data_IF_576493577348
#
_entry.id   IF_576493577348
#
_cell.length_a   1.000
_cell.length_b   1.000
_cell.length_c   1.000
_cell.angle_alpha   90.00
_cell.angle_beta   90.00
_cell.angle_gamma   90.00
#
_symmetry.space_group_name_H-M   'P 1'
#
loop_
_entity.id
_entity.type
_entity.pdbx_description
1 polymer ?
#
# COMPACT_ATOMS: atom_id res chain seq x y z
N UNK A 1 -14.69 -5.42 5.13
CA UNK A 1 -13.27 -4.83 4.97
C UNK A 1 -12.76 -4.10 3.62
N UNK A 2 -11.91 -3.04 3.47
CA UNK A 2 -11.21 -2.81 2.54
C UNK A 2 -10.59 -3.67 1.52
N UNK A 3 -9.84 -5.02 2.37
CA UNK A 3 -9.47 -6.05 1.58
C UNK A 3 -10.23 -6.98 1.14
N UNK A 4 -11.43 -7.20 1.25
CA UNK A 4 -12.48 -7.99 0.96
C UNK A 4 -12.57 -7.91 -0.59
N UNK A 5 -12.64 -6.36 -0.81
CA UNK A 5 -12.54 -5.95 -2.17
C UNK A 5 -12.01 -6.14 -2.97
N UNK A 6 -10.52 -6.20 -2.69
CA UNK A 6 -9.28 -6.23 -3.51
C UNK A 6 -9.26 -7.62 -3.96
N UNK A 7 -8.69 -7.77 -4.93
CA UNK A 7 -8.37 -9.18 -6.20
C UNK A 7 -7.11 -10.02 -5.22
N UNK A 8 -7.87 -11.12 -5.23
CA UNK A 8 -6.96 -11.90 -4.11
C UNK A 8 -5.14 -12.15 -4.83
N UNK A 9 -5.09 -11.40 -6.17
CA UNK A 9 -3.96 -11.62 -6.72
C UNK A 9 -3.11 -10.72 -6.11
N UNK A 10 -3.93 -9.44 -5.49
CA UNK A 10 -2.58 -8.56 -4.63
C UNK A 10 -1.99 -9.10 -3.36
N UNK A 11 -2.45 -10.10 -2.44
CA UNK A 11 -2.24 -10.70 -1.73
C UNK A 11 -1.27 -11.38 -1.88
N UNK A 12 -1.36 -12.38 -3.05
CA UNK A 12 -0.21 -13.27 -3.69
C UNK A 12 1.09 -12.63 -4.12
N UNK A 13 0.99 -11.15 -4.67
CA UNK A 13 1.82 -10.46 -5.46
C UNK A 13 2.57 -10.58 -3.91
N UNK A 14 2.03 -9.84 -2.96
CA UNK A 14 2.84 -9.03 -1.92
C UNK A 14 3.18 -9.79 -1.26
N UNK A 15 2.62 -11.58 -0.92
CA UNK A 15 3.29 -12.65 -0.40
C UNK A 15 4.98 -12.81 -1.14
N UNK A 16 4.77 -13.14 -2.54
CA UNK A 16 5.89 -12.77 -3.23
C UNK A 16 7.20 -11.70 -2.84
N UNK A 17 6.64 -10.81 -2.65
CA UNK A 17 7.45 -9.35 -1.84
C UNK A 17 8.17 -10.29 -0.53
N UNK A 18 7.00 -10.34 0.20
CA UNK A 18 7.84 -10.89 1.43
C UNK A 18 8.56 -12.36 1.69
N UNK A 19 8.85 -13.12 0.43
CA UNK A 19 9.35 -14.33 0.62
C UNK A 19 10.65 -13.95 -0.38
N UNK A 20 10.90 -13.39 -1.06
CA UNK A 20 11.77 -12.59 -2.27
C UNK A 20 12.67 -11.67 -0.99
N UNK A 21 11.82 -10.70 -0.53
CA UNK A 21 12.85 -10.08 0.43
C UNK A 21 12.86 -10.49 2.04
N UNK A 22 12.69 -11.26 1.99
CA UNK A 22 12.60 -12.30 3.49
C UNK A 22 12.04 -11.16 4.24
N UNK A 23 10.83 -10.43 4.18
CA UNK A 23 10.00 -9.39 4.99
C UNK A 23 9.84 -9.91 6.21
N UNK A 24 9.42 -8.61 6.95
CA UNK A 24 8.94 -8.77 8.63
C UNK A 24 7.34 -9.67 8.22
N UNK A 25 7.44 -10.43 9.19
CA UNK A 25 6.53 -11.82 9.54
C UNK A 25 5.39 -11.21 10.80
N UNK A 26 5.97 -10.21 11.43
CA UNK A 26 5.01 -9.87 12.31
C UNK A 26 3.65 -8.64 11.96
N UNK A 27 2.65 -9.49 12.05
CA UNK A 27 1.58 -8.30 11.61
C UNK A 27 1.45 -7.15 12.62
N UNK A 28 1.73 -7.17 13.89
CA UNK A 28 1.88 -5.96 15.09
C UNK A 28 2.51 -4.99 14.36
N UNK A 29 3.65 -5.17 13.96
CA UNK A 29 4.57 -4.22 13.19
C UNK A 29 4.31 -3.74 12.17
N UNK A 30 3.63 -4.73 11.20
CA UNK A 30 2.96 -4.28 9.71
C UNK A 30 1.66 -3.07 10.37
N UNK A 31 1.08 -3.17 11.26
CA UNK A 31 0.08 -2.21 11.64
C UNK A 31 0.56 -1.32 12.38
N UNK A 32 1.37 -0.99 12.97
CA UNK A 32 1.80 -0.21 14.02
C UNK A 32 2.94 0.99 13.48
N UNK A 33 3.24 0.47 12.38
CA UNK A 33 4.77 0.87 11.81
C UNK A 33 4.52 1.27 10.54
N UNK A 34 4.09 0.27 9.41
CA UNK A 34 3.49 0.07 8.00
C UNK A 34 2.65 0.83 7.77
N UNK A 35 1.44 -0.21 8.26
CA UNK A 35 0.21 0.49 7.95
C UNK A 35 -0.20 2.36 8.14
N UNK A 36 0.12 2.50 9.63
CA UNK A 36 0.33 3.85 10.20
C UNK A 36 1.36 4.72 9.28
N UNK A 37 2.20 4.60 8.86
CA UNK A 37 2.93 5.50 8.62
C UNK A 37 2.57 5.60 6.56
N UNK A 38 1.76 4.84 5.81
CA UNK A 38 1.53 5.06 4.93
C UNK A 38 -0.05 5.53 4.76
N UNK A 39 -0.65 5.53 5.96
CA UNK A 39 -1.94 5.99 5.95
C UNK A 39 -1.50 7.24 6.20
N UNK A 40 -0.75 7.66 6.51
CA UNK A 40 -0.10 9.20 7.22
C UNK A 40 0.76 10.01 6.10
N UNK A 41 0.78 9.59 5.25
CA UNK A 41 1.68 9.73 3.77
C UNK A 41 0.51 10.21 2.71
N UNK A 42 -0.96 9.57 2.88
CA UNK A 42 -1.57 9.57 1.75
C UNK A 42 -2.33 10.10 2.39
N UNK A 43 -2.38 10.44 3.79
CA UNK A 43 -3.42 12.13 4.37
C UNK A 43 -2.87 12.90 3.66
N UNK A 44 -1.71 13.34 4.09
CA UNK A 44 -0.57 14.18 3.77
C UNK A 44 -0.60 14.79 2.38
N UNK A 45 -0.18 13.66 1.10
CA UNK A 45 -0.90 14.15 0.09
C UNK A 45 -2.34 14.82 -0.48
N UNK A 46 -2.87 14.58 0.36
CA UNK A 46 -4.70 14.50 0.20
C UNK A 46 -4.94 16.22 1.04
N UNK A 47 -4.55 16.60 1.73
CA UNK A 47 -4.03 17.84 2.65
C UNK A 47 -3.43 19.12 1.97
N UNK A 48 -2.70 18.12 1.20
CA UNK A 48 -1.33 19.97 0.33
C UNK A 48 -2.24 20.58 -0.74
N UNK A 49 -1.54 21.79 -0.47
CA UNK A 49 -2.16 22.99 -1.03
C UNK A 49 -2.56 22.60 -2.85
N UNK A 50 -1.53 21.88 -3.21
CA UNK A 50 -1.65 21.34 -4.81
C UNK A 50 -1.77 19.89 -4.38
N UNK A 51 -3.06 19.58 -5.17
CA UNK A 51 -3.22 18.22 -5.76
C UNK A 51 -2.25 18.03 -6.78
N UNK A 52 -1.38 17.01 -6.46
CA UNK A 52 -0.12 16.53 -7.28
C UNK A 52 -0.58 14.57 -6.95
N UNK A 53 -1.10 14.34 -8.35
CA UNK A 53 -1.96 13.19 -8.92
C UNK A 53 -1.41 11.94 -8.83
N UNK A 54 0.36 12.20 -9.35
CA UNK A 54 1.20 11.12 -9.23
C UNK A 54 1.67 10.36 -7.47
N UNK A 55 1.44 11.97 -6.75
CA UNK A 55 1.82 11.36 -5.97
C UNK A 55 0.71 10.83 -4.75
N UNK A 56 -0.39 11.25 -5.04
CA UNK A 56 -1.59 10.49 -4.15
C UNK A 56 -1.82 9.21 -4.73
N UNK A 57 -1.48 9.13 -6.22
CA UNK A 57 -1.45 7.61 -6.78
C UNK A 57 -0.58 6.21 -6.35
N UNK A 58 0.80 6.94 -5.91
CA UNK A 58 1.50 6.61 -5.08
C UNK A 58 1.50 6.25 -3.61
N UNK A 59 1.02 7.27 -2.82
CA UNK A 59 0.47 7.03 -1.28
C UNK A 59 -0.27 5.90 -1.44
N UNK A 60 -1.32 6.16 -2.30
CA UNK A 60 -2.67 5.04 -2.30
C UNK A 60 -2.22 3.55 -2.37
N UNK A 61 -1.19 3.46 -3.96
CA UNK A 61 -0.71 1.91 -3.94
C UNK A 61 0.48 1.45 -2.85
N UNK A 62 1.14 2.26 -1.67
CA UNK A 62 1.93 2.45 -0.51
C UNK A 62 1.17 1.69 0.17
N UNK A 63 -0.21 2.32 0.74
CA UNK A 63 -1.04 2.06 1.55
C UNK A 63 -2.03 0.55 1.38
N UNK A 64 -2.28 0.29 0.54
CA UNK A 64 -2.82 -1.01 -0.22
C UNK A 64 -1.40 -2.07 0.00
N UNK A 65 -0.50 -1.50 -0.33
CA UNK A 65 0.78 -2.99 -0.24
C UNK A 65 1.09 -3.20 1.23
N UNK A 66 0.97 -1.99 2.19
CA UNK A 66 1.38 -2.55 3.93
C UNK A 66 0.05 -3.18 4.18
N UNK A 67 -1.17 -2.45 3.56
CA UNK A 67 -2.37 -3.06 4.02
C UNK A 67 -1.84 -4.86 3.62
N UNK A 68 -1.84 -5.15 2.54
CA UNK A 68 -2.19 -6.67 2.11
C UNK A 68 -0.89 -7.27 2.88
N UNK A 69 0.15 -6.53 3.33
CA UNK A 69 1.53 -7.43 4.14
C UNK A 69 0.70 -7.66 5.36
N UNK A 70 -0.14 -6.87 6.07
CA UNK A 70 -0.63 -6.92 7.49
C UNK A 70 -1.41 -8.12 7.22
N UNK A 71 -2.41 -8.62 6.38
CA UNK A 71 -3.25 -9.24 6.38
C UNK A 71 -1.88 -10.63 5.79
N UNK A 72 -1.59 -10.46 4.84
CA UNK A 72 -0.87 -11.85 4.97
C UNK A 72 0.15 -12.57 5.96
N UNK A 73 0.20 -11.47 6.88
CA UNK A 73 1.41 -12.32 8.10
C UNK A 73 0.66 -12.23 9.50
N UNK A 74 -0.90 -11.97 9.36
CA UNK A 74 -2.03 -11.83 10.44
C UNK A 74 -1.71 -13.51 10.64
N UNK A 75 -2.02 -14.14 11.90
CA UNK A 75 -2.42 -15.50 12.38
C UNK A 75 -3.94 -16.02 12.21
N UNK A 76 -4.16 -16.72 12.51
CA UNK A 76 -5.76 -17.24 11.94
C UNK A 76 -6.77 -16.74 12.89
N UNK A 77 -5.96 -16.46 14.39
CA UNK A 77 -7.02 -16.35 15.55
C UNK A 77 -5.52 -15.12 16.20
N UNK A 78 -5.73 -13.88 15.40
CA UNK A 78 -4.98 -12.56 16.09
C UNK A 78 -5.37 -12.34 17.89
N UNK A 79 -7.02 -12.12 17.91
CA UNK A 79 -7.11 -11.83 19.34
C UNK A 79 -6.69 -12.73 20.16
N UNK A 80 -6.23 -13.69 20.02
CA UNK A 80 -5.61 -14.57 21.16
C UNK A 80 -3.64 -14.83 21.30
N UNK A 81 -3.43 -13.66 20.62
CA UNK A 81 -1.99 -13.62 20.75
C UNK A 81 -1.52 -12.78 20.87
N UNK A 82 -2.42 -11.32 20.89
CA UNK A 82 -2.11 -10.05 21.54
C UNK A 82 -3.30 -9.88 22.82
N UNK A 83 -2.72 -8.71 23.24
CA UNK A 83 -3.44 -7.95 24.88
C UNK A 83 -4.68 -7.61 23.80
N UNK A 84 -5.53 -7.33 24.58
CA UNK A 84 -7.03 -6.23 23.99
C UNK A 84 -6.81 -4.90 23.80
N UNK A 85 -6.00 -4.42 24.91
CA UNK A 85 -5.57 -2.84 24.43
C UNK A 85 -4.68 -2.59 23.11
N UNK A 86 -3.50 -3.69 22.66
CA UNK A 86 -3.02 -3.86 21.53
C UNK A 86 -3.77 -3.93 20.01
N UNK A 87 -4.87 -5.09 20.25
CA UNK A 87 -5.95 -5.56 19.72
C UNK A 87 -6.83 -4.24 18.79
N UNK A 88 -7.28 -3.24 20.57
CA UNK A 88 -8.07 -1.82 20.00
C UNK A 88 -7.22 -0.85 18.79
N UNK A 89 -5.89 -0.70 19.31
CA UNK A 89 -4.98 -0.35 18.93
C UNK A 89 -4.55 -0.45 16.90
N UNK A 90 -4.69 -1.48 16.43
CA UNK A 90 -4.60 -2.40 15.55
C UNK A 90 -6.15 -1.75 14.71
N UNK A 91 -6.93 -2.15 15.57
CA UNK A 91 -8.42 -2.06 14.45
C UNK A 91 -8.44 -0.73 14.32
N UNK A 92 -8.02 0.32 15.37
CA UNK A 92 -8.46 1.80 15.12
C UNK A 92 -7.45 2.22 14.18
N UNK A 93 -5.98 1.81 13.49
CA UNK A 93 -5.19 2.05 12.60
C UNK A 93 -5.61 1.41 11.44
N UNK A 94 -6.22 0.47 11.36
CA UNK A 94 -6.96 -0.54 10.02
C UNK A 94 -8.39 0.11 9.87
N UNK A 95 -9.08 1.06 10.79
CA UNK A 95 -10.20 1.11 10.21
C UNK A 95 -9.87 3.32 9.68
N UNK A 96 -8.98 3.36 10.49
CA UNK A 96 -8.13 5.03 9.82
C UNK A 96 -8.27 4.77 8.51
N UNK A 97 -7.10 3.81 8.53
CA UNK A 97 -6.70 3.12 6.81
C UNK A 97 -7.60 3.04 5.92
N UNK A 98 -8.47 2.72 6.00
CA UNK A 98 -9.83 1.82 5.63
C UNK A 98 -10.57 3.42 4.92
N UNK A 99 -10.77 3.92 6.21
CA UNK A 99 -11.28 5.62 6.08
C UNK A 99 -11.59 6.41 4.82
N UNK A 100 -9.49 6.64 4.78
CA UNK A 100 -8.82 7.69 4.16
C UNK A 100 -8.52 6.87 2.80
N UNK A 101 -8.32 5.46 2.58
CA UNK A 101 -8.39 4.90 1.01
C UNK A 101 -9.87 5.14 0.75
N UNK A 102 -11.04 4.67 1.26
CA UNK A 102 -12.11 4.84 0.87
C UNK A 102 -12.92 6.80 0.58
N UNK A 103 -12.11 7.45 1.41
CA UNK A 103 -12.25 8.88 0.82
C UNK A 103 -11.84 9.46 -0.25
N UNK A 104 -10.12 8.85 -0.32
CA UNK A 104 -9.26 9.12 -1.79
C UNK A 104 -10.01 8.39 -3.12
N UNK A 105 -10.75 7.11 -3.15
CA UNK A 105 -11.71 6.16 -3.88
C UNK A 105 -12.76 7.22 -4.60
N UNK A 106 -13.57 7.72 -3.38
CA UNK A 106 -14.84 8.60 -3.92
C UNK A 106 -14.92 9.83 -4.23
N UNK A 107 -13.75 10.43 -3.77
CA UNK A 107 -13.46 11.73 -4.18
C UNK A 107 -13.48 11.82 -5.50
N UNK A 108 -12.09 11.05 -6.00
CA UNK A 108 -11.06 11.10 -7.65
C UNK A 108 -12.36 9.43 -8.35
N UNK A 109 -13.30 9.18 -7.90
CA UNK A 109 -14.34 8.26 -8.66
C UNK A 109 -13.08 7.12 -9.27
N UNK A 110 -12.47 6.64 -8.06
CA UNK A 110 -11.31 6.02 -8.77
C UNK A 110 -12.51 4.15 -8.62
N UNK A 111 -12.54 3.20 -9.88
CA UNK A 111 -12.48 1.74 -10.20
C UNK A 111 -11.34 1.41 -9.22
N UNK A 112 -11.70 -0.11 -9.02
CA UNK A 112 -10.92 -1.02 -8.52
C UNK A 112 -9.77 -1.22 -9.03
N UNK A 113 -10.08 -1.11 -10.55
CA UNK A 113 -8.19 -1.50 -11.35
C UNK A 113 -7.73 -0.70 -11.40
N UNK A 114 -7.78 0.69 -10.71
CA UNK A 114 -6.86 1.60 -10.56
C UNK A 114 -6.30 1.57 -9.98
N UNK A 115 -6.68 1.04 -8.70
CA UNK A 115 -6.31 0.94 -7.20
C UNK A 115 -4.79 -0.35 -7.21
N UNK A 116 -5.53 -1.28 -8.21
CA UNK A 116 -4.40 -1.98 -8.70
C UNK A 116 -3.28 -1.70 -9.38
N UNK A 117 -3.71 -0.84 -10.44
CA UNK A 117 -2.61 -0.49 -11.35
C UNK A 117 -1.71 0.38 -10.50
N UNK A 118 -1.82 1.20 -9.11
CA UNK A 118 -1.35 1.81 -8.31
C UNK A 118 -0.39 0.74 -7.62
N UNK A 119 -0.67 -0.47 -6.96
CA UNK A 119 -0.85 -1.18 -6.49
C UNK A 119 0.59 -2.48 -7.34
N UNK A 120 0.31 -2.60 -8.42
CA UNK A 120 1.58 -3.36 -9.31
C UNK A 120 2.33 -2.39 -9.85
N UNK A 121 2.83 -1.08 -10.16
CA UNK A 121 3.45 0.22 -10.66
C UNK A 121 4.34 0.03 -8.91
N UNK A 122 4.07 0.39 -7.52
CA UNK A 122 4.64 -0.07 -6.28
C UNK A 122 5.12 -1.24 -6.20
N UNK A 123 4.70 -2.24 -6.33
CA UNK A 123 5.15 -3.38 -6.27
C UNK A 123 6.33 -3.72 -7.65
N UNK A 124 6.61 -3.30 -8.78
CA UNK A 124 7.18 -3.01 -9.92
C UNK A 124 8.89 -1.87 -9.24
N UNK A 125 8.50 -0.83 -8.37
CA UNK A 125 9.41 -0.27 -7.70
C UNK A 125 10.20 -0.92 -6.76
N UNK A 126 9.33 -1.51 -5.52
CA UNK A 126 9.53 -2.22 -4.61
C UNK A 126 10.89 -3.30 -4.64
N UNK A 127 10.56 -4.33 -6.15
CA UNK A 127 11.45 -5.55 -6.50
C UNK A 127 12.84 -4.99 -7.03
N UNK A 128 12.73 -3.26 -7.42
CA UNK A 128 13.87 -2.90 -7.31
C UNK A 128 15.00 -2.12 -6.42
N UNK A 129 14.52 -2.51 -5.27
CA UNK A 129 15.26 -2.84 -4.00
C UNK A 129 16.23 -3.83 -3.56
N UNK A 130 15.81 -5.05 -4.38
CA UNK A 130 16.87 -5.52 -4.05
C UNK A 130 18.26 -5.44 -4.73
N UNK A 131 19.46 -5.39 -4.05
CA UNK A 131 20.88 -5.34 -4.85
C UNK A 131 21.47 -6.22 -5.76
N UNK A 132 21.21 -5.98 -7.21
CA UNK A 132 21.90 -7.15 -8.51
C UNK A 132 22.99 -7.53 -8.18
N UNK A 133 23.55 -6.91 -7.29
CA UNK A 133 25.03 -7.68 -7.08
C UNK A 133 25.26 -8.62 -6.35
N UNK A 134 24.22 -7.95 -5.05
CA UNK A 134 24.07 -9.10 -3.55
C UNK A 134 22.97 -10.02 -3.57
N UNK A 135 22.14 -9.86 -4.38
CA UNK A 135 20.41 -10.64 -4.28
C UNK A 135 19.94 -10.07 -3.27
N UNK A 136 20.39 -9.02 -2.17
CA UNK A 136 19.63 -8.72 -1.22
C UNK A 136 19.23 -7.29 -0.97
N UNK A 137 18.22 -6.80 -0.30
CA UNK A 137 17.96 -5.82 0.12
C UNK A 137 18.67 -5.12 1.19
N UNK A 138 18.99 -3.91 1.23
CA UNK A 138 19.25 -3.18 2.59
C UNK A 138 17.99 -2.94 3.33
N UNK A 139 18.36 -3.36 4.95
CA UNK A 139 17.48 -2.91 5.98
C UNK A 139 17.73 -2.11 7.07
N UNK A 140 16.49 -1.51 8.00
CA UNK A 140 17.05 -1.26 9.19
C UNK A 140 17.13 -2.48 10.44
N UNK A 141 17.67 -1.71 11.19
CA UNK A 141 17.10 -2.72 12.63
C UNK A 141 16.31 -3.18 12.85
N UNK A 142 15.00 -2.50 12.60
CA UNK A 142 13.74 -3.53 12.75
C UNK A 142 13.16 -4.10 11.43
N UNK A 143 13.54 -4.09 10.67
CA UNK A 143 13.27 -5.30 9.48
C UNK A 143 12.63 -4.46 8.19
N UNK A 144 12.48 -3.11 8.37
CA UNK A 144 12.27 -2.23 7.14
C UNK A 144 13.23 -2.46 6.02
N UNK A 145 12.59 -2.67 5.05
CA UNK A 145 13.21 -2.34 3.77
C UNK A 145 13.52 -1.20 3.47
N UNK A 146 15.41 -0.88 2.72
CA UNK A 146 15.29 0.56 2.17
C UNK A 146 15.55 0.80 1.24
N UNK A 147 15.53 1.88 0.87
CA UNK A 147 15.68 2.35 -0.81
C UNK A 147 17.46 2.54 -0.62
N UNK A 148 17.88 1.22 -1.52
CA UNK A 148 18.71 0.86 -2.05
C UNK A 148 19.67 1.89 -3.18
N UNK A 149 21.25 1.68 -3.49
CA UNK A 149 21.71 2.81 -4.95
C UNK A 149 20.79 2.20 -5.94
N UNK A 150 20.03 0.91 -6.42
CA UNK A 150 19.56 0.73 -7.44
C UNK A 150 18.05 1.28 -7.33
N UNK A 151 17.25 1.31 -6.78
CA UNK A 151 16.03 2.16 -6.47
C UNK A 151 15.39 2.47 -7.32
N UNK A 152 14.03 2.57 -8.12
CA UNK A 152 13.44 3.15 -8.97
C UNK A 152 12.23 3.28 -8.01
N UNK A 153 11.90 4.61 -8.12
CA UNK A 153 10.53 4.89 -7.86
C UNK A 153 9.51 4.71 -8.56
N UNK A 154 7.99 4.26 -8.03
CA UNK A 154 7.17 3.98 -8.55
C UNK A 154 6.43 5.37 -9.72
N UNK A 155 6.63 4.26 -11.36
CA UNK A 155 6.04 5.53 -12.11
C UNK A 155 4.18 5.32 -12.38
N UNK A 156 3.90 6.57 -11.57
CA UNK A 156 2.37 6.71 -11.48
C UNK A 156 1.83 7.08 -12.78
N UNK A 157 2.65 7.97 -13.70
CA UNK A 157 2.13 8.76 -14.90
C UNK A 157 0.95 7.59 -15.94
N UNK A 158 1.49 6.43 -15.70
CA UNK A 158 0.43 5.75 -16.44
C UNK A 158 -0.82 5.15 -16.03
N UNK A 159 -1.04 5.70 -14.83
CA UNK A 159 -1.61 4.89 -13.49
C UNK A 159 -2.75 6.71 -14.06
N UNK A 160 -2.30 7.29 -13.53
CA UNK A 160 -3.19 9.12 -13.96
C UNK A 160 -3.58 8.70 -15.49
N UNK A 161 -2.55 9.03 -16.26
CA UNK A 161 -3.09 8.79 -17.35
C UNK A 161 -4.58 7.90 -18.01
N UNK A 162 -4.58 6.72 -17.41
CA UNK A 162 -5.93 5.74 -17.40
C UNK A 162 -6.90 6.71 -16.44
N UNK A 163 -6.93 6.56 -15.72
CA UNK A 163 -7.86 7.31 -14.65
C UNK A 163 -8.47 8.47 -15.11
N UNK A 164 -7.54 9.52 -15.92
CA UNK A 164 -7.90 10.72 -16.92
C UNK A 164 -8.53 10.61 -17.97
N UNK A 165 -8.12 9.33 -18.20
CA UNK A 165 -8.86 9.23 -19.79
C UNK A 165 -10.58 8.48 -19.91
N UNK A 166 -10.52 7.79 -18.54
CA UNK A 166 -11.70 7.42 -18.09
C UNK A 166 -12.48 8.38 -17.17
N UNK A 167 -12.45 8.97 -16.73
CA UNK A 167 -12.80 10.17 -16.20
C UNK A 167 -13.87 11.23 -16.95
N UNK A 168 -12.89 11.18 -18.55
CA UNK A 168 -13.51 11.95 -19.39
C UNK A 168 -14.59 11.57 -20.20
N UNK A 169 -14.51 9.63 -20.35
CA UNK A 169 -15.26 9.17 -20.62
C UNK A 169 -16.81 9.21 -20.55
N UNK A 170 -16.62 9.15 -19.18
CA UNK A 170 -17.49 9.01 -18.27
C UNK A 170 -18.71 10.25 -18.36
N UNK A 171 -17.30 11.60 -17.88
CA UNK A 171 -18.26 12.82 -18.05
C UNK A 171 -18.87 12.78 -19.90
N UNK A 172 -18.41 12.40 -20.32
CA UNK A 172 -18.97 12.55 -22.10
C UNK A 172 -20.39 11.87 -22.55
N UNK A 173 -20.37 10.81 -21.16
CA UNK A 173 -21.97 9.93 -21.39
C UNK A 173 -23.35 9.65 -20.88
N UNK A 174 -22.66 11.16 -19.79
CA UNK A 174 -24.19 11.98 -19.57
C UNK A 174 -24.65 13.23 -20.00
#
# INVERSE_FOLDING_TARGET
MFATELDPKIFETQREFIRLMEGNRDFVWWATVLVKEETKELQEAMDADQMDMEHIFKELGDLVYVVAGFYNTMPLYPNEVISEDLNNEIQGIIEQSHSIASQVCNSLQLQQHHVEAAFYAVHTSNLTKINPETGEPDRREDGKILKGKHYKPADMKPVVDLWMKELKANANSQ
#
